data_IF_634213749680
#
_entry.id   IF_634213749680
#
_cell.length_a   1.000
_cell.length_b   1.000
_cell.length_c   1.000
_cell.angle_alpha   90.00
_cell.angle_beta   90.00
_cell.angle_gamma   90.00
#
_symmetry.space_group_name_H-M   'P 1'
#
loop_
_entity.id
_entity.type
_entity.pdbx_description
1 polymer ?
#
# COMPACT_ATOMS: atom_id res chain seq x y z
N UNK A 1 -22.02 14.38 4.13
CA UNK A 1 -20.72 14.67 3.20
C UNK A 1 -21.19 15.14 2.04
N UNK A 2 -20.71 16.78 2.14
CA UNK A 2 -20.21 17.68 0.88
C UNK A 2 -19.13 18.17 0.41
N UNK A 3 -18.70 17.97 -1.09
CA UNK A 3 -17.19 18.73 -1.40
C UNK A 3 -17.47 19.08 -2.89
N UNK A 4 -16.16 19.21 -3.07
CA UNK A 4 -15.77 19.36 -4.75
C UNK A 4 -14.75 18.36 -4.83
N UNK A 5 -14.84 17.67 -6.26
CA UNK A 5 -13.48 17.17 -7.00
C UNK A 5 -12.84 17.95 -7.76
N UNK A 6 -11.77 18.47 -7.49
CA UNK A 6 -10.62 18.94 -8.56
C UNK A 6 -9.74 18.70 -9.22
N UNK A 7 -9.16 18.67 -10.11
CA UNK A 7 -7.85 18.86 -10.55
C UNK A 7 -6.45 19.54 -9.51
N UNK A 8 -5.73 18.44 -9.52
CA UNK A 8 -4.89 18.95 -8.52
C UNK A 8 -4.13 20.16 -8.64
N UNK A 9 -3.55 20.56 -10.23
CA UNK A 9 -2.44 21.35 -10.45
C UNK A 9 -3.55 22.45 -10.77
N UNK A 10 -4.29 21.96 -11.92
CA UNK A 10 -4.99 23.16 -12.77
C UNK A 10 -6.44 23.75 -11.02
N UNK A 11 -6.86 22.80 -10.37
CA UNK A 11 -7.51 23.84 -9.41
C UNK A 11 -9.05 23.48 -10.12
N UNK A 12 -8.91 23.26 -11.78
CA UNK A 12 -10.44 22.94 -11.92
C UNK A 12 -11.59 21.99 -11.65
N UNK A 13 -12.64 21.94 -11.72
CA UNK A 13 -13.33 20.73 -11.57
C UNK A 13 -13.86 19.39 -12.22
N UNK A 14 -13.51 18.23 -11.81
CA UNK A 14 -13.59 17.31 -12.71
C UNK A 14 -15.15 16.88 -12.47
N UNK A 15 -15.34 16.77 -13.60
CA UNK A 15 -17.10 16.47 -14.04
C UNK A 15 -17.31 14.74 -13.96
N UNK A 16 -18.31 14.30 -13.71
CA UNK A 16 -18.66 13.15 -14.40
C UNK A 16 -18.35 11.51 -12.99
N UNK A 17 -17.72 11.88 -12.42
CA UNK A 17 -16.56 11.26 -11.12
C UNK A 17 -17.66 10.39 -10.78
N UNK A 18 -17.76 9.15 -10.60
CA UNK A 18 -18.45 8.65 -9.46
C UNK A 18 -17.21 8.10 -8.38
N UNK A 19 -18.46 9.17 -7.12
CA UNK A 19 -17.67 8.33 -5.90
C UNK A 19 -18.38 7.12 -5.40
N UNK A 20 -18.00 6.71 -4.73
CA UNK A 20 -18.77 5.26 -3.77
C UNK A 20 -17.91 5.17 -2.75
N UNK A 21 -18.72 5.36 -1.59
CA UNK A 21 -17.73 4.93 0.12
C UNK A 21 -18.73 3.60 0.37
N UNK A 22 -19.10 2.80 -0.26
CA UNK A 22 -19.96 1.69 -0.27
C UNK A 22 -20.96 1.16 0.07
N UNK A 23 -21.85 2.11 1.14
CA UNK A 23 -23.26 2.09 1.03
C UNK A 23 -23.71 3.75 0.58
N UNK A 24 -22.91 4.17 0.49
CA UNK A 24 -23.67 5.55 -0.31
C UNK A 24 -22.74 5.93 -2.16
N UNK A 25 -23.25 6.12 -2.80
CA UNK A 25 -22.54 7.07 -3.73
C UNK A 25 -23.05 7.96 -4.66
N UNK A 26 -22.65 9.16 -5.15
CA UNK A 26 -22.73 10.19 -5.87
C UNK A 26 -22.01 10.54 -7.26
N UNK A 27 -22.31 10.94 -8.60
CA UNK A 27 -21.27 11.49 -9.78
C UNK A 27 -21.15 13.31 -9.04
N UNK A 28 -20.23 13.37 -9.65
CA UNK A 28 -19.50 14.73 -9.91
C UNK A 28 -20.57 15.52 -10.72
N UNK A 29 -21.10 16.77 -10.29
CA UNK A 29 -21.89 17.83 -11.16
C UNK A 29 -20.79 18.52 -12.16
N UNK A 30 -21.19 19.17 -13.13
CA UNK A 30 -19.97 19.99 -13.79
C UNK A 30 -19.14 21.36 -13.56
N UNK A 31 -19.56 21.52 -12.03
CA UNK A 31 -18.62 22.23 -11.08
C UNK A 31 -17.66 21.32 -9.83
N UNK A 32 -17.86 19.77 -10.28
CA UNK A 32 -17.08 19.09 -9.45
C UNK A 32 -18.00 18.64 -8.33
N UNK A 33 -18.94 19.35 -7.70
CA UNK A 33 -19.63 19.44 -6.60
C UNK A 33 -20.42 18.03 -6.52
N UNK A 34 -19.91 17.33 -5.34
CA UNK A 34 -20.69 16.19 -4.78
C UNK A 34 -21.54 15.82 -3.20
N UNK A 35 -22.74 15.43 -2.86
CA UNK A 35 -22.78 15.32 -1.82
C UNK A 35 -23.78 14.20 -1.64
N UNK A 36 -22.76 13.72 -0.84
CA UNK A 36 -23.81 12.17 0.37
C UNK A 36 -24.46 12.19 1.21
N UNK A 37 -25.52 11.89 1.41
CA UNK A 37 -26.48 12.00 2.54
C UNK A 37 -26.73 10.71 3.54
N UNK A 38 -27.51 11.08 4.96
CA UNK A 38 -27.62 10.03 5.20
C UNK A 38 -26.98 8.49 5.52
N UNK A 39 -25.39 9.12 5.63
CA UNK A 39 -24.59 8.00 5.97
C UNK A 39 -24.83 7.58 7.68
N UNK A 40 -24.62 6.29 7.63
CA UNK A 40 -24.13 5.60 8.92
C UNK A 40 -22.75 5.84 9.66
N UNK A 41 -22.96 5.77 10.50
CA UNK A 41 -21.73 5.97 11.47
C UNK A 41 -20.61 5.18 11.48
N UNK A 42 -19.72 5.11 10.96
CA UNK A 42 -18.48 4.34 11.10
C UNK A 42 -17.37 4.11 12.46
N UNK A 43 -18.04 4.74 13.18
CA UNK A 43 -16.99 4.50 14.80
C UNK A 43 -18.40 4.72 15.60
N UNK A 44 -18.04 4.95 16.78
CA UNK A 44 -18.82 5.05 17.80
C UNK A 44 -19.49 6.26 18.08
N UNK A 45 -20.55 7.32 18.53
CA UNK A 45 -20.72 7.96 19.19
C UNK A 45 -19.30 9.36 19.37
N UNK A 46 -19.26 10.37 19.32
CA UNK A 46 -17.97 11.15 19.77
C UNK A 46 -16.36 10.58 19.17
N UNK A 47 -16.58 10.23 18.62
CA UNK A 47 -14.99 9.59 17.73
C UNK A 47 -15.27 10.08 16.16
N UNK A 48 -14.30 10.42 15.64
CA UNK A 48 -13.97 11.46 14.79
C UNK A 48 -14.14 9.65 13.02
N UNK A 49 -15.25 10.11 12.43
CA UNK A 49 -15.94 9.47 11.38
C UNK A 49 -14.91 9.12 10.44
N UNK A 50 -14.56 7.80 9.99
CA UNK A 50 -13.84 8.03 8.52
C UNK A 50 -14.41 7.38 7.68
N UNK A 51 -14.22 7.91 6.44
CA UNK A 51 -14.77 6.93 4.87
C UNK A 51 -14.08 7.13 4.27
N UNK A 52 -13.60 5.88 3.45
CA UNK A 52 -12.93 5.37 2.27
C UNK A 52 -13.89 5.95 1.17
N UNK A 53 -13.57 6.58 0.23
CA UNK A 53 -13.94 6.74 -1.06
C UNK A 53 -13.35 6.59 -1.83
N UNK A 54 -13.74 5.62 -3.17
CA UNK A 54 -13.09 5.15 -3.89
C UNK A 54 -13.32 6.29 -5.29
N UNK A 55 -12.72 7.08 -5.81
CA UNK A 55 -13.30 8.06 -7.11
C UNK A 55 -12.84 7.15 -7.99
N UNK A 56 -14.30 6.92 -9.28
CA UNK A 56 -14.17 6.08 -10.18
C UNK A 56 -14.23 7.07 -11.69
N UNK A 57 -13.23 7.39 -12.06
CA UNK A 57 -12.75 8.38 -12.99
C UNK A 57 -13.12 8.14 -14.52
N UNK A 58 -13.23 6.45 -14.63
CA UNK A 58 -13.52 5.76 -16.02
C UNK A 58 -14.56 6.29 -16.90
N UNK A 59 -15.13 7.50 -16.37
CA UNK A 59 -16.67 7.75 -16.89
C UNK A 59 -16.56 9.53 -16.88
N UNK A 60 -15.38 10.03 -16.66
CA UNK A 60 -14.72 11.96 -16.68
C UNK A 60 -14.53 11.73 -18.27
N UNK A 61 -15.05 12.86 -18.64
CA UNK A 61 -14.92 13.46 -19.76
C UNK A 61 -14.65 14.62 -19.96
N UNK A 62 -14.29 15.72 -18.59
CA UNK A 62 -14.15 17.44 -18.34
C UNK A 62 -13.76 17.53 -16.96
N UNK A 63 -12.94 18.29 -17.28
CA UNK A 63 -11.31 18.72 -17.92
C UNK A 63 -11.22 17.68 -19.70
N UNK A 64 -10.83 16.58 -18.70
CA UNK A 64 -10.10 15.51 -19.60
C UNK A 64 -10.84 14.52 -19.84
N UNK A 65 -10.96 14.05 -20.97
CA UNK A 65 -11.52 12.54 -21.43
C UNK A 65 -10.68 11.31 -21.58
N UNK A 66 -11.11 10.22 -20.77
CA UNK A 66 -10.10 9.49 -20.26
C UNK A 66 -10.06 8.42 -21.53
N UNK A 67 -10.66 8.61 -22.19
CA UNK A 67 -10.50 7.96 -23.62
C UNK A 67 -9.06 8.28 -24.91
N UNK A 68 -8.70 9.53 -24.03
CA UNK A 68 -7.33 9.98 -24.84
C UNK A 68 -6.45 9.02 -24.54
N UNK A 69 -5.17 9.04 -25.38
CA UNK A 69 -4.35 7.58 -26.04
C UNK A 69 -2.76 7.66 -25.30
N UNK A 70 -2.81 9.00 -24.10
CA UNK A 70 -1.77 9.04 -23.61
C UNK A 70 -1.27 10.32 -22.80
N UNK A 71 -1.11 10.02 -21.22
CA UNK A 71 -0.25 11.54 -20.94
C UNK A 71 -0.94 12.73 -20.17
N UNK A 72 -2.32 12.70 -20.40
CA UNK A 72 -3.29 13.64 -20.10
C UNK A 72 -4.38 13.28 -19.80
N UNK A 73 -4.61 11.96 -19.18
CA UNK A 73 -5.53 11.36 -18.21
C UNK A 73 -5.77 10.94 -16.99
N UNK A 74 -6.62 11.12 -16.10
CA UNK A 74 -6.81 10.77 -14.45
C UNK A 74 -6.50 9.36 -14.30
N UNK A 75 -5.55 8.95 -13.01
CA UNK A 75 -5.85 7.64 -12.93
C UNK A 75 -7.11 6.80 -13.09
N UNK A 76 -7.32 5.55 -13.59
CA UNK A 76 -8.66 5.14 -13.28
C UNK A 76 -9.78 5.24 -12.55
N UNK A 77 -8.92 4.98 -10.81
CA UNK A 77 -9.62 4.86 -10.04
C UNK A 77 -8.48 6.04 -8.88
N UNK A 78 -9.19 6.43 -7.87
CA UNK A 78 -8.31 7.20 -7.03
C UNK A 78 -8.84 7.16 -5.65
N UNK A 79 -7.94 6.83 -4.54
CA UNK A 79 -8.71 6.68 -3.11
C UNK A 79 -8.48 7.82 -2.66
N UNK A 80 -9.20 8.14 -1.78
CA UNK A 80 -9.65 9.13 -0.74
C UNK A 80 -10.13 8.57 0.49
N UNK A 81 -8.94 9.38 1.70
CA UNK A 81 -10.12 9.69 3.02
C UNK A 81 -10.98 10.99 3.33
N UNK A 82 -12.14 10.61 3.80
CA UNK A 82 -12.84 11.88 4.56
C UNK A 82 -13.45 11.62 5.59
N UNK A 83 -12.34 12.88 6.82
CA UNK A 83 -12.77 12.86 8.45
C UNK A 83 -13.83 13.40 8.80
N UNK A 84 -14.53 12.83 9.59
CA UNK A 84 -15.82 13.99 9.87
C UNK A 84 -15.65 14.26 11.59
N UNK A 85 -15.25 15.36 12.06
CA UNK A 85 -15.03 15.44 13.11
C UNK A 85 -16.51 15.48 14.04
N UNK A 86 -16.73 15.21 14.94
CA UNK A 86 -17.66 15.38 15.78
C UNK A 86 -18.10 16.48 16.32
N UNK A 87 -18.96 17.57 15.83
CA UNK A 87 -19.38 18.52 16.42
C UNK A 87 -20.71 18.56 16.90
N UNK A 88 -21.13 18.97 17.72
CA UNK A 88 -22.28 18.66 18.28
C UNK A 88 -23.03 20.09 17.63
N UNK A 89 -23.73 19.86 16.39
CA UNK A 89 -24.73 21.29 15.80
C UNK A 89 -25.54 21.91 16.65
N UNK A 90 -25.17 22.82 17.40
CA UNK A 90 -26.73 23.54 17.96
C UNK A 90 -27.59 24.19 16.57
N UNK A 91 -28.76 23.55 16.19
CA UNK A 91 -29.82 24.40 15.35
C UNK A 91 -30.04 25.63 15.25
N UNK A 92 -29.49 26.39 14.83
CA UNK A 92 -30.25 28.18 14.14
C UNK A 92 -31.89 27.72 13.59
N UNK A 93 -32.42 28.09 14.41
CA UNK A 93 -34.07 27.94 14.05
C UNK A 93 -34.24 28.37 13.05
N UNK A 94 -35.08 27.90 12.33
CA UNK A 94 -35.80 28.99 11.17
C UNK A 94 -37.27 28.19 11.02
N UNK A 95 -37.87 29.17 12.05
CA UNK A 95 -39.41 29.31 12.37
C UNK A 95 -40.19 30.08 11.06
N UNK A 96 -41.56 29.23 10.77
CA UNK A 96 -42.41 28.75 11.79
C UNK A 96 -43.26 28.10 10.68
N UNK A 97 -43.10 27.01 10.97
CA UNK A 97 -44.88 26.07 10.73
C UNK A 97 -44.76 24.99 11.85
N UNK A 98 -46.34 25.15 12.23
CA UNK A 98 -46.73 24.84 13.87
C UNK A 98 -46.98 23.24 13.89
N UNK A 99 -46.20 22.79 15.27
CA UNK A 99 -46.62 21.87 16.22
C UNK A 99 -47.30 20.54 15.51
N UNK A 100 -46.04 19.89 15.46
CA UNK A 100 -46.28 18.69 15.69
C UNK A 100 -45.11 17.72 16.77
N UNK A 101 -44.94 17.85 18.03
CA UNK A 101 -44.33 16.80 18.77
C UNK A 101 -43.64 15.88 17.80
N UNK A 102 -42.60 16.03 17.25
CA UNK A 102 -41.96 15.22 16.84
C UNK A 102 -40.38 14.93 18.20
N UNK A 103 -40.03 13.42 18.42
CA UNK A 103 -39.35 13.40 18.93
C UNK A 103 -37.80 13.61 18.37
N UNK A 104 -37.50 14.38 18.38
CA UNK A 104 -35.81 14.88 17.94
C UNK A 104 -35.27 13.54 18.29
N UNK A 105 -34.84 12.67 17.24
CA UNK A 105 -34.48 11.48 17.39
C UNK A 105 -32.77 12.24 17.30
N UNK A 106 -31.92 12.08 18.59
CA UNK A 106 -30.69 12.74 18.64
C UNK A 106 -30.18 11.64 17.92
N UNK A 107 -29.97 11.35 16.90
CA UNK A 107 -29.07 10.77 15.35
C UNK A 107 -27.71 12.42 15.46
N UNK A 108 -26.60 11.80 15.88
CA UNK A 108 -25.33 13.22 15.40
C UNK A 108 -26.06 13.54 13.87
N UNK A 109 -25.93 14.63 13.57
CA UNK A 109 -25.72 14.79 12.36
C UNK A 109 -24.06 15.18 11.96
N UNK A 110 -23.71 14.75 11.34
CA UNK A 110 -22.29 14.61 10.78
C UNK A 110 -22.19 15.49 9.48
N UNK A 111 -21.24 16.66 9.56
CA UNK A 111 -21.38 17.88 8.50
C UNK A 111 -19.67 17.82 7.82
N UNK A 112 -19.26 17.12 6.97
CA UNK A 112 -18.11 16.88 6.53
C UNK A 112 -18.10 17.95 4.98
N UNK A 113 -17.23 19.39 4.81
CA UNK A 113 -16.90 19.50 3.90
C UNK A 113 -15.35 19.57 3.37
N UNK A 114 -15.13 18.95 1.72
CA UNK A 114 -14.11 18.77 1.79
C UNK A 114 -13.77 19.11 -0.19
N UNK A 115 -12.55 19.56 0.01
CA UNK A 115 -12.10 19.48 -1.42
C UNK A 115 -11.46 18.18 -1.95
N UNK A 116 -11.61 17.34 -2.74
CA UNK A 116 -11.33 16.45 -2.84
C UNK A 116 -9.66 16.66 -4.67
N UNK A 117 -9.15 15.90 -4.43
CA UNK A 117 -7.72 16.40 -5.76
C UNK A 117 -7.48 15.07 -5.61
N UNK A 118 -7.35 15.15 -7.24
CA UNK A 118 -6.64 14.17 -8.27
C UNK A 118 -5.95 14.28 -9.36
N UNK A 119 -4.25 13.87 -9.00
CA UNK A 119 -3.79 14.17 -10.51
C UNK A 119 -3.90 13.91 -11.80
N UNK A 120 -3.08 14.18 -13.05
CA UNK A 120 -3.21 13.61 -13.64
C UNK A 120 -1.95 12.68 -14.57
N UNK A 121 -2.01 11.62 -14.61
CA UNK A 121 -0.66 10.86 -15.19
C UNK A 121 0.27 11.80 -16.21
N UNK A 122 1.07 12.51 -15.59
CA UNK A 122 1.89 13.62 -16.58
C UNK A 122 2.78 13.70 -16.11
N UNK A 123 3.62 13.45 -15.03
CA UNK A 123 4.64 13.62 -14.06
C UNK A 123 5.37 12.57 -14.74
N UNK A 124 6.97 12.75 -14.03
CA UNK A 124 8.47 11.89 -14.69
C UNK A 124 9.46 11.88 -13.34
N UNK A 125 9.62 10.53 -13.57
CA UNK A 125 10.79 10.71 -12.68
C UNK A 125 11.80 10.35 -12.83
N UNK A 126 13.19 10.76 -12.88
CA UNK A 126 14.62 9.99 -13.85
C UNK A 126 15.09 10.01 -12.05
N UNK A 127 16.37 9.40 -12.05
CA UNK A 127 17.18 8.54 -11.31
C UNK A 127 18.23 7.49 -11.70
N UNK A 128 19.16 7.58 -10.64
CA UNK A 128 20.58 7.14 -10.47
C UNK A 128 20.10 5.57 -9.61
N UNK A 129 20.49 4.71 -9.53
CA UNK A 129 20.81 3.74 -8.39
C UNK A 129 22.62 3.84 -8.55
N UNK A 130 22.72 4.02 -6.91
CA UNK A 130 24.16 4.25 -6.89
C UNK A 130 24.18 3.28 -5.47
N UNK A 131 25.87 2.52 -5.09
CA UNK A 131 25.98 2.07 -4.15
C UNK A 131 26.26 2.79 -2.94
N UNK A 132 25.48 2.86 -1.79
CA UNK A 132 25.85 4.03 -0.68
C UNK A 132 27.26 3.97 -0.10
N UNK A 133 27.83 2.79 -0.42
CA UNK A 133 29.18 3.11 0.45
C UNK A 133 30.55 3.68 -0.19
N UNK A 134 30.20 3.72 -1.78
CA UNK A 134 31.23 4.34 -2.63
C UNK A 134 30.66 5.68 -3.81
N UNK A 135 29.32 5.73 -3.74
CA UNK A 135 28.18 6.77 -4.21
C UNK A 135 28.65 6.49 -5.59
N UNK A 136 29.08 5.67 -6.22
CA UNK A 136 29.16 5.56 -7.57
C UNK A 136 27.57 4.58 -8.51
N UNK A 137 27.17 4.87 -9.49
CA UNK A 137 25.95 4.08 -10.11
C UNK A 137 26.57 2.77 -10.15
N UNK A 138 25.10 1.94 -10.05
CA UNK A 138 25.52 0.95 -10.48
C UNK A 138 25.15 0.74 -11.66
N UNK A 139 25.42 -1.04 -12.36
CA UNK A 139 25.31 -1.17 -13.29
C UNK A 139 23.86 -1.36 -14.57
N UNK A 140 23.69 -1.80 -15.40
CA UNK A 140 22.76 -2.29 -16.21
C UNK A 140 21.87 -3.60 -15.35
N UNK A 141 20.58 -3.45 -15.71
CA UNK A 141 19.98 -5.06 -15.15
C UNK A 141 19.30 -4.66 -13.88
N UNK A 142 19.33 -3.83 -12.88
CA UNK A 142 19.03 -3.69 -11.30
C UNK A 142 17.76 -3.67 -11.67
N UNK A 143 16.58 -4.35 -10.63
CA UNK A 143 15.24 -3.98 -11.22
C UNK A 143 14.80 -2.83 -9.97
N UNK A 144 14.48 -2.05 -10.28
CA UNK A 144 13.81 -0.43 -9.88
C UNK A 144 12.18 -0.58 -9.70
N UNK A 145 11.48 -0.51 -8.84
CA UNK A 145 10.26 -0.52 -8.39
C UNK A 145 9.71 1.18 -7.88
N UNK A 146 8.24 1.33 -8.11
CA UNK A 146 7.95 2.39 -7.64
C UNK A 146 6.54 1.69 -7.06
N UNK A 147 6.61 2.11 -6.06
CA UNK A 147 5.03 1.93 -5.24
C UNK A 147 4.07 3.27 -4.40
N UNK A 148 3.31 3.30 -4.42
CA UNK A 148 2.23 3.85 -4.10
C UNK A 148 2.36 4.29 -2.59
N UNK A 149 2.33 5.25 -1.80
CA UNK A 149 2.48 5.46 -0.47
C UNK A 149 0.90 5.51 -0.36
N UNK A 150 0.09 4.97 -1.08
CA UNK A 150 -1.35 4.98 -1.09
C UNK A 150 -1.87 6.56 -0.33
N UNK A 151 -2.95 6.38 0.25
CA UNK A 151 -3.40 7.89 1.16
C UNK A 151 -3.28 7.56 2.40
N UNK A 152 -2.08 8.26 2.83
CA UNK A 152 -1.46 8.55 4.17
C UNK A 152 -3.10 9.37 5.35
N UNK A 153 -3.73 8.45 5.47
CA UNK A 153 -4.82 9.33 6.65
C UNK A 153 -3.70 9.74 7.77
N UNK A 154 -3.67 11.32 7.47
CA UNK A 154 -4.07 11.76 9.29
C UNK A 154 -4.45 13.48 8.41
N UNK A 155 -4.97 14.51 9.05
CA UNK A 155 -5.75 15.38 8.63
C UNK A 155 -4.69 17.01 8.53
N UNK A 156 -4.51 17.31 7.50
CA UNK A 156 -4.86 19.04 7.64
C UNK A 156 -3.26 19.71 6.38
N UNK A 157 -3.50 19.52 5.57
CA UNK A 157 -2.54 20.60 4.82
C UNK A 157 -1.97 19.84 3.94
N UNK A 158 -2.00 19.31 2.39
CA UNK A 158 -2.08 18.51 1.13
C UNK A 158 -1.14 17.39 1.81
N UNK A 159 -1.75 16.67 2.39
CA UNK A 159 -1.49 15.05 2.24
C UNK A 159 -1.72 14.68 0.62
N UNK A 160 -0.42 14.35 0.02
CA UNK A 160 -0.79 13.88 -1.38
C UNK A 160 -0.62 12.29 -1.32
N UNK A 161 -1.62 11.75 -1.34
CA UNK A 161 -2.17 10.78 -1.91
C UNK A 161 -1.81 9.88 -2.96
N UNK A 162 -1.33 8.87 -3.51
CA UNK A 162 -1.24 8.15 -4.61
C UNK A 162 -2.15 7.48 -5.47
N UNK A 163 -1.97 6.88 -6.47
CA UNK A 163 -3.28 6.34 -7.28
C UNK A 163 -2.77 4.67 -7.09
N UNK A 164 -3.26 4.03 -5.63
CA UNK A 164 -3.61 2.81 -5.27
C UNK A 164 -2.99 2.83 -4.08
N UNK A 165 -3.38 1.38 -3.40
CA UNK A 165 -3.29 1.30 -1.97
C UNK A 165 -1.74 1.52 -1.89
N UNK A 166 -1.47 1.74 -0.25
CA UNK A 166 -0.21 1.89 -0.38
C UNK A 166 0.91 0.65 -0.15
N UNK A 167 2.38 0.34 -0.73
CA UNK A 167 2.74 -0.58 -0.81
C UNK A 167 2.43 -1.28 -2.51
N UNK A 168 1.65 -0.93 -2.79
CA UNK A 168 1.20 -1.81 -4.11
C UNK A 168 2.07 -0.92 -5.57
N UNK A 169 2.92 -2.03 -5.98
CA UNK A 169 3.90 -1.66 -7.51
C UNK A 169 2.84 -0.68 -8.25
N UNK A 170 3.38 0.41 -8.59
CA UNK A 170 3.07 1.15 -9.66
C UNK A 170 3.49 0.74 -11.24
N UNK A 171 4.15 0.60 -11.02
CA UNK A 171 5.57 0.68 -12.06
C UNK A 171 7.06 -0.42 -11.45
N UNK A 172 7.71 -1.02 -12.79
CA UNK A 172 9.03 -1.83 -12.89
C UNK A 172 9.97 -1.22 -13.80
N UNK A 173 11.17 -0.96 -13.53
CA UNK A 173 12.23 -0.56 -14.27
C UNK A 173 13.07 -1.42 -14.31
N UNK A 174 14.02 -1.54 -15.33
CA UNK A 174 15.78 -1.69 -15.14
C UNK A 174 16.75 -0.54 -15.05
N UNK A 175 17.71 -0.73 -14.18
CA UNK A 175 18.77 0.28 -14.73
C UNK A 175 20.04 0.00 -16.13
N UNK A 176 19.93 1.08 -16.73
CA UNK A 176 20.79 1.78 -18.05
C UNK A 176 22.42 1.20 -17.38
N UNK A 177 23.12 1.35 -18.51
CA UNK A 177 24.73 1.06 -18.15
C UNK A 177 25.38 2.11 -17.10
N UNK A 178 24.58 3.39 -16.69
CA UNK A 178 24.99 4.07 -16.17
C UNK A 178 24.25 4.34 -14.46
N UNK A 179 23.54 3.38 -14.41
CA UNK A 179 22.82 3.21 -13.13
C UNK A 179 20.90 4.09 -13.03
N UNK A 180 21.24 4.15 -14.60
CA UNK A 180 19.99 5.21 -14.45
C UNK A 180 18.53 4.30 -15.14
N UNK A 181 17.25 4.63 -14.35
CA UNK A 181 15.60 4.91 -14.91
C UNK A 181 15.33 6.06 -14.95
N UNK A 182 14.08 5.44 -15.50
CA UNK A 182 12.72 6.41 -15.39
C UNK A 182 11.52 5.69 -15.44
N UNK A 183 10.56 6.62 -14.53
CA UNK A 183 9.14 6.05 -14.62
C UNK A 183 8.59 7.36 -15.32
N UNK A 184 7.23 6.90 -16.19
CA UNK A 184 6.37 8.07 -16.72
C UNK A 184 5.26 7.71 -16.52
N UNK A 185 4.65 9.09 -16.80
CA UNK A 185 2.86 8.77 -16.68
C UNK A 185 2.48 8.90 -15.11
N UNK A 186 3.41 8.70 -14.35
CA UNK A 186 3.08 9.30 -12.80
C UNK A 186 2.30 10.35 -12.37
N UNK A 187 0.99 10.09 -11.15
CA UNK A 187 0.06 11.04 -10.71
C UNK A 187 0.93 11.81 -10.15
N UNK A 188 0.44 13.14 -10.67
CA UNK A 188 1.33 14.91 -10.28
C UNK A 188 1.02 14.81 -8.89
N UNK A 189 1.81 15.21 -8.44
CA UNK A 189 2.43 15.05 -7.18
C UNK A 189 1.93 14.04 -6.18
N UNK A 190 1.66 12.98 -6.72
CA UNK A 190 1.77 11.51 -6.16
C UNK A 190 2.83 11.53 -5.36
N UNK A 191 2.66 11.25 -3.75
CA UNK A 191 3.92 10.46 -3.33
C UNK A 191 4.33 9.03 -2.80
N UNK A 192 5.17 8.88 -3.83
CA UNK A 192 5.51 7.49 -4.07
C UNK A 192 7.13 6.84 -3.27
N UNK A 193 7.15 5.48 -2.94
CA UNK A 193 8.49 4.93 -2.57
C UNK A 193 9.39 3.97 -3.75
N UNK A 194 10.19 4.24 -4.07
CA UNK A 194 11.11 3.53 -4.97
C UNK A 194 12.34 2.28 -4.13
N UNK A 195 12.19 1.51 -4.18
CA UNK A 195 12.83 0.30 -3.76
C UNK A 195 13.95 -0.17 -5.36
N UNK A 196 14.95 -0.39 -5.10
CA UNK A 196 15.96 -1.19 -5.84
C UNK A 196 16.75 -2.10 -5.90
N UNK A 197 17.10 -3.53 -6.10
CA UNK A 197 18.00 -4.42 -5.76
C UNK A 197 18.51 -4.91 -7.41
N UNK A 198 19.56 -6.02 -6.86
CA UNK A 198 20.17 -6.96 -8.21
C UNK A 198 19.43 -7.66 -7.70
N UNK A 199 19.45 -8.65 -9.30
CA UNK A 199 19.20 -9.77 -9.68
C UNK A 199 18.98 -11.57 -8.52
N UNK A 200 20.52 -10.90 -7.81
CA UNK A 200 20.66 -12.11 -6.76
C UNK A 200 19.80 -11.20 -5.88
N UNK A 201 19.95 -10.14 -5.46
CA UNK A 201 19.20 -9.88 -4.52
C UNK A 201 20.17 -9.58 -3.08
N UNK A 202 20.93 -9.57 -3.47
CA UNK A 202 22.28 -9.40 -2.51
C UNK A 202 22.81 -7.94 -2.02
N UNK A 203 22.16 -7.06 -3.12
CA UNK A 203 22.40 -5.71 -2.49
C UNK A 203 20.73 -5.39 -2.82
N UNK A 204 20.75 -4.22 -2.17
CA UNK A 204 18.64 -3.29 -1.93
C UNK A 204 19.28 -2.15 -1.72
N UNK A 205 17.65 -1.44 -1.81
CA UNK A 205 16.98 -0.21 -0.94
C UNK A 205 17.04 -0.72 0.45
N UNK A 206 16.95 0.02 1.25
CA UNK A 206 16.75 -0.65 2.78
C UNK A 206 15.09 -1.08 2.60
N UNK A 207 14.45 -1.41 3.42
CA UNK A 207 13.36 -1.78 3.63
C UNK A 207 12.11 -0.97 3.35
N UNK A 208 12.59 0.33 4.01
CA UNK A 208 11.41 1.64 3.52
C UNK A 208 11.75 2.04 2.43
N UNK A 209 12.81 2.02 1.63
CA UNK A 209 13.13 2.88 0.37
C UNK A 209 13.36 3.75 0.54
N UNK A 210 12.80 4.87 -0.73
CA UNK A 210 13.14 5.77 -0.96
C UNK A 210 11.82 7.13 -0.93
N UNK A 211 11.15 7.51 -0.01
CA UNK A 211 9.87 8.64 -0.55
C UNK A 211 10.45 9.79 -1.62
N UNK A 212 9.57 9.69 -2.32
CA UNK A 212 9.64 10.65 -3.37
C UNK A 212 8.06 11.24 -3.94
N UNK A 213 7.98 12.08 -4.02
CA UNK A 213 6.67 12.91 -4.43
C UNK A 213 6.96 12.99 -5.81
N UNK A 214 6.25 12.99 -7.21
CA UNK A 214 6.47 13.26 -8.00
C UNK A 214 5.80 14.70 -8.68
N UNK A 215 6.53 15.08 -9.60
CA UNK A 215 6.96 16.81 -9.44
C UNK A 215 5.40 17.30 -9.92
N UNK A 216 4.81 18.82 -10.75
CA UNK A 216 3.71 18.94 -11.30
C UNK A 216 3.50 18.55 -12.69
N UNK A 217 2.72 18.49 -13.42
CA UNK A 217 2.24 18.27 -14.73
C UNK A 217 3.27 18.14 -15.90
N UNK A 218 3.57 17.42 -16.52
CA UNK A 218 4.70 17.51 -17.65
C UNK A 218 6.42 17.83 -17.04
N UNK A 219 6.20 17.70 -15.87
CA UNK A 219 7.53 18.04 -15.10
C UNK A 219 8.09 17.10 -15.07
N UNK A 220 9.52 17.02 -14.80
CA UNK A 220 10.68 15.50 -14.37
C UNK A 220 11.37 16.07 -13.12
N UNK A 221 11.16 15.09 -11.99
CA UNK A 221 11.82 14.92 -11.17
C UNK A 221 13.31 14.02 -11.46
N UNK A 222 14.46 14.79 -11.07
CA UNK A 222 15.38 14.07 -11.13
C UNK A 222 16.52 13.81 -9.88
N UNK A 223 16.73 12.83 -9.42
CA UNK A 223 16.97 12.03 -8.61
C UNK A 223 18.67 11.50 -9.14
N UNK A 224 19.67 12.03 -8.17
CA UNK A 224 21.09 12.13 -8.79
C UNK A 224 21.90 11.79 -7.36
N UNK A 225 23.35 11.61 -7.73
CA UNK A 225 24.36 11.25 -6.42
C UNK A 225 25.02 12.48 -6.39
N UNK A 226 24.61 13.62 -5.08
CA UNK A 226 25.01 14.86 -4.96
C UNK A 226 26.08 14.78 -3.71
N UNK A 227 26.90 15.56 -3.97
CA UNK A 227 28.21 15.76 -2.96
C UNK A 227 28.03 16.10 -1.86
N UNK A 228 26.86 16.98 -1.67
CA UNK A 228 27.04 17.68 -0.75
C UNK A 228 25.85 17.61 0.57
N UNK A 229 25.00 16.39 0.81
CA UNK A 229 24.57 15.83 1.96
C UNK A 229 22.91 16.64 1.94
N UNK A 230 22.58 17.27 1.43
CA UNK A 230 21.15 17.72 1.25
C UNK A 230 19.84 17.14 0.36
N UNK A 231 18.98 17.16 0.24
CA UNK A 231 18.10 15.77 -0.52
C UNK A 231 18.04 16.43 -1.96
N UNK A 232 18.60 15.84 -2.75
CA UNK A 232 18.18 14.76 -4.07
C UNK A 232 19.10 13.88 -4.11
N UNK A 233 19.65 13.00 -3.37
CA UNK A 233 20.16 12.09 -3.70
C UNK A 233 20.32 11.18 -4.24
N UNK A 234 20.57 10.09 -4.78
CA UNK A 234 20.33 8.83 -5.68
C UNK A 234 19.72 7.46 -4.65
N UNK A 235 19.07 6.92 -5.56
CA UNK A 235 18.47 5.41 -4.96
C UNK A 235 19.62 4.26 -4.49
N UNK A 236 19.94 4.60 -3.09
CA UNK A 236 21.03 4.03 -2.82
C UNK A 236 20.65 2.61 -2.34
N UNK A 237 21.98 1.63 -2.83
CA UNK A 237 21.93 0.10 -2.41
C UNK A 237 22.71 -0.18 -1.37
N UNK A 238 22.43 -1.01 -0.41
CA UNK A 238 23.50 -1.75 0.26
C UNK A 238 23.66 -2.98 0.47
N UNK A 239 24.56 -3.78 0.57
CA UNK A 239 24.46 -5.30 0.86
C UNK A 239 23.50 -5.40 1.94
N UNK A 240 23.08 -7.04 1.71
CA UNK A 240 21.93 -7.49 2.44
C UNK A 240 22.37 -7.81 3.77
N UNK A 241 24.04 -8.18 4.04
CA UNK A 241 24.35 -8.21 5.08
C UNK A 241 24.83 -7.05 6.10
N UNK A 242 24.59 -5.84 5.66
CA UNK A 242 24.01 -5.29 6.17
C UNK A 242 22.78 -4.51 6.29
N UNK A 243 22.07 -4.83 5.90
CA UNK A 243 20.65 -4.40 5.88
C UNK A 243 19.81 -5.38 7.10
N UNK A 244 19.10 -5.09 8.04
CA UNK A 244 18.08 -6.31 8.11
C UNK A 244 17.67 -7.14 7.26
N UNK A 245 17.70 -8.40 7.56
CA UNK A 245 16.64 -9.69 6.25
C UNK A 245 15.57 -9.24 5.83
N UNK A 246 15.12 -9.46 4.49
CA UNK A 246 13.52 -9.09 4.20
C UNK A 246 13.08 -10.11 3.26
N UNK A 247 11.47 -10.27 3.68
CA UNK A 247 10.96 -11.38 2.93
C UNK A 247 10.99 -10.60 1.23
N UNK A 248 11.70 -11.31 0.26
CA UNK A 248 11.57 -11.00 -0.84
C UNK A 248 10.51 -11.40 -2.00
N UNK A 249 10.07 -12.82 -1.65
CA UNK A 249 8.92 -13.47 -2.19
C UNK A 249 8.09 -14.42 -1.35
N UNK A 250 6.78 -14.46 -1.75
CA UNK A 250 6.29 -15.46 -0.91
C UNK A 250 5.80 -16.28 -2.36
N UNK A 251 5.63 -17.70 -2.47
CA UNK A 251 5.39 -18.31 -3.29
C UNK A 251 4.05 -19.69 -2.97
N UNK A 252 2.84 -19.79 -3.07
CA UNK A 252 1.90 -18.83 -4.37
C UNK A 252 1.70 -17.22 -3.76
N UNK A 253 1.76 -16.28 -4.53
CA UNK A 253 1.61 -15.33 -3.88
C UNK A 253 0.19 -14.96 -3.19
N UNK A 254 0.38 -14.23 -2.89
CA UNK A 254 -0.81 -13.36 -1.23
C UNK A 254 -2.25 -13.94 -2.42
N UNK A 255 -3.23 -14.13 -2.06
CA UNK A 255 -4.53 -13.92 -2.50
C UNK A 255 -4.28 -14.77 -3.96
N UNK A 256 -3.46 -15.56 -4.15
CA UNK A 256 -3.28 -16.14 -5.60
C UNK A 256 -4.40 -17.26 -5.76
N UNK A 257 -5.10 -17.67 -6.56
CA UNK A 257 -5.86 -18.55 -6.98
C UNK A 257 -4.73 -19.63 -6.89
N UNK A 258 -5.09 -21.07 -6.17
CA UNK A 258 -3.96 -22.62 -6.01
C UNK A 258 -5.43 -23.30 -6.61
N UNK A 259 -4.78 -24.12 -7.59
CA UNK A 259 -5.21 -25.28 -8.06
C UNK A 259 -5.62 -25.90 -7.31
N UNK A 260 -6.41 -26.95 -6.50
CA UNK A 260 -6.82 -27.86 -5.40
C UNK A 260 -5.52 -28.96 -5.59
N UNK A 261 -5.57 -29.10 -6.89
CA UNK A 261 -4.15 -30.69 -7.26
C UNK A 261 -2.68 -29.98 -6.99
N UNK A 262 -2.43 -28.42 -6.51
CA UNK A 262 -0.70 -27.98 -6.48
C UNK A 262 -0.12 -28.53 -5.26
N UNK A 263 1.24 -28.41 -5.33
CA UNK A 263 1.42 -28.82 -4.23
C UNK A 263 1.09 -28.06 -3.33
N UNK A 264 1.00 -28.37 -2.04
CA UNK A 264 0.31 -27.47 -0.81
C UNK A 264 1.27 -27.07 0.29
N UNK A 265 1.68 -26.24 -0.47
CA UNK A 265 3.27 -25.46 -0.31
C UNK A 265 3.13 -23.84 -0.77
N UNK A 266 3.50 -23.62 0.86
CA UNK A 266 3.59 -22.22 0.79
C UNK A 266 5.34 -21.65 1.19
N UNK A 267 6.01 -20.93 0.35
CA UNK A 267 7.36 -20.50 0.14
C UNK A 267 7.76 -19.14 0.35
N UNK A 268 7.97 -18.87 1.71
CA UNK A 268 8.75 -17.52 1.78
C UNK A 268 10.18 -17.95 1.87
N UNK A 269 10.84 -16.25 0.75
CA UNK A 269 11.86 -16.19 0.43
C UNK A 269 12.69 -15.39 0.78
N UNK A 270 13.90 -15.36 1.67
CA UNK A 270 14.35 -14.06 2.42
C UNK A 270 15.62 -13.62 1.43
N UNK A 271 15.84 -12.46 1.94
CA UNK A 271 17.23 -11.95 1.20
C UNK A 271 18.52 -12.29 1.69
N UNK A 272 18.20 -12.90 2.65
CA UNK A 272 19.99 -13.63 3.08
C UNK A 272 19.63 -15.08 3.61
N UNK A 273 20.82 -15.87 4.07
CA UNK A 273 20.58 -17.16 4.99
C UNK A 273 20.12 -16.29 6.64
N UNK A 274 19.09 -17.17 7.42
CA UNK A 274 18.94 -17.36 8.66
C UNK A 274 19.99 -17.89 9.24
N UNK A 275 20.01 -17.54 10.63
CA UNK A 275 20.93 -17.88 11.27
C UNK A 275 20.64 -19.43 12.02
N UNK A 276 21.09 -20.16 11.39
CA UNK A 276 20.56 -21.49 12.34
C UNK A 276 21.42 -21.78 13.77
N UNK A 277 19.75 -21.54 14.55
CA UNK A 277 19.65 -21.63 16.33
C UNK A 277 19.02 -22.64 16.68
N UNK A 278 18.81 -22.85 17.83
CA UNK A 278 17.81 -23.85 18.29
C UNK A 278 16.38 -23.33 18.32
N UNK A 279 16.07 -22.26 18.04
CA UNK A 279 14.98 -21.57 17.73
C UNK A 279 14.17 -21.80 16.30
N UNK A 280 15.15 -21.45 15.12
CA UNK A 280 15.13 -21.29 14.19
C UNK A 280 15.05 -23.01 13.22
N UNK A 281 15.70 -23.55 13.91
CA UNK A 281 16.11 -25.17 13.47
C UNK A 281 14.64 -25.94 13.86
N UNK A 282 14.34 -25.71 14.84
CA UNK A 282 13.11 -26.11 15.60
C UNK A 282 12.25 -26.13 14.84
N UNK A 283 12.07 -26.21 13.78
CA UNK A 283 10.71 -26.83 12.46
C UNK A 283 9.53 -28.41 12.90
N UNK A 284 9.93 -29.13 14.04
CA UNK A 284 8.94 -29.90 14.29
C UNK A 284 7.96 -29.54 16.01
N UNK A 285 6.64 -29.99 15.37
CA UNK A 285 5.79 -29.92 16.96
C UNK A 285 6.87 -30.58 18.27
N UNK A 286 7.93 -31.26 18.26
CA UNK A 286 8.12 -31.57 19.48
C UNK A 286 9.62 -31.28 19.83
N UNK A 287 9.86 -29.87 19.14
CA UNK A 287 11.21 -28.94 19.42
C UNK A 287 9.99 -27.75 20.28
N UNK A 288 10.27 -28.44 21.38
CA UNK A 288 10.29 -27.04 22.48
C UNK A 288 10.42 -25.45 22.46
N UNK A 289 10.01 -24.47 22.26
CA UNK A 289 10.01 -23.47 22.10
C UNK A 289 10.39 -23.31 20.60
N UNK A 290 10.56 -24.19 19.83
CA UNK A 290 10.85 -24.03 18.09
C UNK A 290 10.18 -23.21 17.49
N UNK A 291 10.62 -22.32 16.44
CA UNK A 291 9.66 -21.65 15.40
C UNK A 291 8.70 -22.25 15.24
N UNK A 292 8.07 -23.66 15.27
CA UNK A 292 7.28 -24.21 14.96
C UNK A 292 5.94 -23.77 15.66
N UNK A 293 6.01 -23.81 16.89
CA UNK A 293 5.04 -22.67 17.86
C UNK A 293 4.28 -21.62 17.63
N UNK A 294 5.08 -20.97 16.62
CA UNK A 294 5.28 -19.56 16.44
C UNK A 294 4.52 -19.34 15.19
N UNK A 295 4.32 -20.66 14.20
CA UNK A 295 3.77 -19.83 12.51
C UNK A 295 2.44 -20.69 13.12
N UNK A 296 1.25 -20.02 12.16
CA UNK A 296 -0.08 -20.24 12.22
C UNK A 296 -0.39 -20.59 10.87
N UNK A 297 -1.29 -21.67 11.08
CA UNK A 297 -1.74 -22.39 9.58
C UNK A 297 -3.47 -22.09 9.82
N UNK A 298 -4.19 -21.27 9.06
CA UNK A 298 -5.55 -21.28 9.24
C UNK A 298 -6.07 -21.79 7.86
N UNK A 299 -7.35 -21.90 8.40
CA UNK A 299 -8.39 -22.78 7.08
C UNK A 299 -9.73 -21.65 7.43
N UNK A 300 -10.27 -20.75 6.53
CA UNK A 300 -11.28 -19.89 6.81
C UNK A 300 -12.29 -20.20 5.21
N UNK A 301 -12.77 -21.51 4.98
CA UNK A 301 -13.58 -21.77 4.13
C UNK A 301 -15.19 -21.96 4.34
N UNK A 302 -15.92 -21.94 3.40
CA UNK A 302 -17.45 -21.63 3.44
C UNK A 302 -18.62 -22.50 3.97
N UNK A 303 -17.84 -23.42 5.08
CA UNK A 303 -19.06 -24.41 5.54
C UNK A 303 -18.37 -25.37 6.84
N UNK A 304 -17.25 -24.58 7.89
CA UNK A 304 -16.88 -25.24 8.87
C UNK A 304 -16.45 -24.32 9.83
N UNK A 305 -16.71 -24.53 10.60
CA UNK A 305 -16.40 -23.68 12.30
C UNK A 305 -14.55 -23.27 12.02
N UNK A 306 -14.28 -22.40 12.11
CA UNK A 306 -13.00 -21.95 12.57
C UNK A 306 -11.89 -23.45 12.87
N UNK A 307 -11.45 -23.53 11.70
CA UNK A 307 -10.78 -24.94 12.04
C UNK A 307 -8.98 -23.92 12.61
N UNK A 308 -8.82 -24.16 13.51
CA UNK A 308 -7.85 -23.37 13.97
C UNK A 308 -6.54 -23.83 14.41
N UNK A 309 -5.37 -23.62 13.70
CA UNK A 309 -4.07 -24.42 13.21
C UNK A 309 -4.27 -25.97 12.52
N UNK A 310 -4.30 -26.09 11.13
CA UNK A 310 -4.22 -27.24 9.77
C UNK A 310 -3.05 -27.77 10.51
N UNK A 311 -2.79 -29.41 10.20
CA UNK A 311 -1.54 -30.05 10.09
C UNK A 311 -0.77 -29.35 9.61
N UNK A 312 0.54 -28.52 9.29
CA UNK A 312 1.49 -28.55 8.29
C UNK A 312 2.79 -28.68 8.77
N UNK A 313 3.97 -29.25 7.87
CA UNK A 313 5.37 -29.25 8.37
C UNK A 313 6.16 -28.21 8.06
N UNK A 314 7.30 -27.95 8.23
CA UNK A 314 7.89 -26.96 8.02
C UNK A 314 9.90 -27.45 7.75
N UNK A 315 10.10 -26.71 6.77
CA UNK A 315 11.49 -27.29 6.23
C UNK A 315 12.22 -25.94 5.72
N UNK A 316 13.35 -25.83 6.01
CA UNK A 316 14.35 -24.75 5.29
C UNK A 316 14.99 -25.61 4.41
N UNK A 317 15.59 -24.42 3.25
CA UNK A 317 16.29 -25.06 2.37
C UNK A 317 17.86 -25.05 2.65
N UNK A 318 18.49 -25.87 1.84
CA UNK A 318 20.00 -26.18 2.35
C UNK A 318 20.44 -24.71 2.40
N UNK A 319 20.56 -23.82 2.00
CA UNK A 319 21.03 -22.33 2.43
C UNK A 319 20.22 -21.35 3.51
N UNK A 320 18.77 -22.21 3.99
CA UNK A 320 18.91 -21.32 4.96
C UNK A 320 17.66 -20.04 4.46
N UNK A 321 17.82 -20.31 3.22
CA UNK A 321 16.99 -18.49 2.50
C UNK A 321 15.51 -18.86 2.55
N UNK A 322 15.96 -20.06 2.38
CA UNK A 322 13.96 -20.62 2.06
C UNK A 322 12.99 -21.17 3.20
N UNK A 323 12.11 -20.77 3.92
CA UNK A 323 11.08 -21.77 4.35
C UNK A 323 10.38 -22.21 3.71
N UNK A 324 9.92 -23.39 3.55
CA UNK A 324 8.93 -23.97 3.17
C UNK A 324 7.85 -24.34 4.19
N UNK A 325 6.12 -23.75 4.10
CA UNK A 325 5.28 -24.51 4.67
C UNK A 325 4.55 -25.34 4.00
N UNK A 326 4.54 -26.87 4.12
CA UNK A 326 3.83 -27.54 3.58
C UNK A 326 2.30 -28.06 4.13
N UNK A 327 1.18 -27.77 3.66
CA UNK A 327 -0.12 -27.86 4.43
C UNK A 327 -0.74 -28.99 3.90
N UNK A 328 -1.43 -29.98 4.51
CA UNK A 328 -1.64 -31.54 4.71
C UNK A 328 -2.46 -31.49 3.34
N UNK A 329 -2.83 -31.07 2.53
CA UNK A 329 -3.95 -31.12 1.63
C UNK A 329 -4.95 -29.82 1.68
N UNK A 330 -4.43 -28.90 0.26
CA UNK A 330 -5.86 -28.42 0.17
C UNK A 330 -6.97 -28.66 -0.24
N UNK A 331 -8.45 -27.86 -0.07
CA UNK A 331 -9.79 -28.01 -0.35
C UNK A 331 -10.03 -27.31 -1.75
N UNK A 332 -11.03 -27.84 -2.31
CA UNK A 332 -11.08 -26.55 -3.54
C UNK A 332 -12.30 -25.59 -2.62
N UNK A 333 -12.39 -24.46 -3.21
CA UNK A 333 -13.36 -23.01 -3.11
C UNK A 333 -13.05 -22.73 -1.72
N UNK A 334 -11.87 -22.47 -1.03
CA UNK A 334 -11.50 -22.85 0.11
C UNK A 334 -10.45 -21.79 0.50
N UNK A 335 -9.69 -20.45 1.65
CA UNK A 335 -8.93 -19.66 1.82
C UNK A 335 -8.13 -20.40 2.98
N UNK A 336 -6.92 -20.39 2.69
CA UNK A 336 -5.91 -20.38 3.42
C UNK A 336 -4.93 -19.37 3.71
N UNK A 337 -4.61 -19.42 5.15
CA UNK A 337 -3.59 -18.32 5.56
C UNK A 337 -2.22 -18.57 6.35
N UNK A 338 -1.21 -18.61 5.97
CA UNK A 338 0.17 -19.06 6.92
C UNK A 338 0.78 -17.72 7.08
N UNK A 339 0.95 -17.75 8.42
CA UNK A 339 1.09 -16.45 9.55
C UNK A 339 2.43 -17.10 10.12
N UNK A 340 3.44 -15.65 9.84
CA UNK A 340 4.71 -16.20 10.32
C UNK A 340 4.91 -14.80 11.27
N UNK A 341 4.10 -14.11 11.66
CA UNK A 341 4.72 -12.86 12.05
C UNK A 341 5.08 -12.55 12.83
N UNK A 342 4.51 -13.84 13.71
CA UNK A 342 5.66 -14.09 15.16
C UNK A 342 6.74 -14.56 15.70
N UNK A 343 7.49 -14.78 14.43
CA UNK A 343 8.54 -15.98 14.31
C UNK A 343 9.91 -14.62 14.61
N UNK A 344 11.12 -14.92 15.45
CA UNK A 344 11.71 -13.80 15.60
C UNK A 344 13.01 -14.91 15.23
N UNK A 345 13.07 -14.35 13.42
CA UNK A 345 14.06 -14.89 12.58
C UNK A 345 15.26 -13.71 12.59
N UNK A 346 16.24 -14.29 12.56
CA UNK A 346 17.72 -13.56 13.04
C UNK A 346 18.63 -13.89 12.06
N UNK A 347 19.58 -12.71 11.00
CA UNK A 347 20.65 -13.20 9.85
C UNK A 347 22.11 -13.60 11.17
N UNK A 348 23.07 -13.91 11.03
CA UNK A 348 24.41 -14.13 11.49
C UNK A 348 25.09 -12.77 12.17
N UNK A 349 24.56 -11.08 11.87
CA UNK A 349 24.52 -10.41 12.64
C UNK A 349 23.82 -10.10 13.60
N UNK A 350 22.75 -10.84 13.78
CA UNK A 350 21.74 -10.98 15.38
C UNK A 350 21.06 -9.60 14.43
N UNK A 351 20.35 -9.18 13.34
CA UNK A 351 19.44 -8.44 13.02
C UNK A 351 18.26 -9.61 12.70
N UNK A 352 17.15 -8.79 13.10
CA UNK A 352 16.22 -9.49 13.14
C UNK A 352 15.09 -9.48 12.00
N UNK A 353 14.48 -9.88 11.08
CA UNK A 353 13.66 -9.58 9.78
C UNK A 353 12.73 -8.98 9.78
N UNK A 354 12.86 -7.98 8.99
CA UNK A 354 12.30 -6.55 9.10
C UNK A 354 10.72 -6.92 8.76
N UNK A 355 9.38 -6.28 9.38
CA UNK A 355 8.44 -6.68 8.83
C UNK A 355 7.53 -7.74 9.89
N UNK A 356 8.26 -9.01 10.22
CA UNK A 356 8.24 -9.71 11.28
C UNK A 356 7.86 -9.11 12.68
N UNK A 357 7.98 -10.00 14.30
CA UNK A 357 7.59 -9.68 15.52
C UNK A 357 8.50 -8.30 15.62
N UNK A 358 8.60 -7.29 15.89
CA UNK A 358 9.71 -6.55 16.21
C UNK A 358 9.56 -6.42 17.79
N UNK A 359 10.30 -7.39 18.15
CA UNK A 359 10.80 -7.99 20.20
C UNK A 359 9.57 -7.81 21.05
N UNK A 360 8.74 -9.17 21.66
CA UNK A 360 8.38 -8.88 22.20
C UNK A 360 8.63 -8.23 23.79
#
# INVERSE_FOLDING_TARGET
>A
IQGVLVDVSTQEPIAGAKLDIGFASATTTANGLFVFRNLPPTQTAGETQVYSITIDLTRVTSPLSMAAAAGTKYPEYAYKMVELDGEEITLLADTPFTNTTQTIDTDPVFTGTGMLTVGKLAANINGVVAYDSTHQPVGAGWTVNIESDGTSGTAATAAVGGSGAGGHVIDSTVTDTNGSFTFSNLETFGGFTIHAWNATHTFMTPAAGIGVNAPDEFQTLNIAVQEDGLITGAVFVMGTDVLAPVIIAVTPEQDADIDPDAAPNVVFTFSEPMMPDEYTTGVTPSDTYGMFDDVIVNFTGPKIAYAGNLAYTLAWNTTMDQLTVTIASFRPSSRYTVDITGVDLRDENDQAVFGLAADG
#
